data_IF_554202905040
#
_entry.id   IF_554202905040
#
_cell.length_a   1.000
_cell.length_b   1.000
_cell.length_c   1.000
_cell.angle_alpha   90.00
_cell.angle_beta   90.00
_cell.angle_gamma   90.00
#
_symmetry.space_group_name_H-M   'P 1'
#
loop_
_entity.id
_entity.type
_entity.pdbx_description
1 polymer ?
#
# COMPACT_ATOMS: atom_id res chain seq x y z
N UNK A 1 -13.58 -5.53 18.83
CA UNK A 1 -13.99 -6.83 19.55
C UNK A 1 -12.88 -7.78 18.91
N UNK A 2 -12.39 -8.45 19.48
CA UNK A 2 -10.95 -8.87 19.12
C UNK A 2 -10.85 -9.73 18.30
N UNK A 3 -11.80 -11.17 18.70
CA UNK A 3 -11.77 -11.71 17.19
C UNK A 3 -11.63 -11.21 15.85
N UNK A 4 -12.38 -9.91 15.52
CA UNK A 4 -13.07 -9.18 14.39
C UNK A 4 -11.62 -8.61 13.93
N UNK A 5 -10.88 -7.71 14.95
CA UNK A 5 -9.42 -7.01 14.85
C UNK A 5 -8.19 -8.29 14.44
N UNK A 6 -7.97 -9.85 14.77
CA UNK A 6 -7.59 -10.28 14.54
C UNK A 6 -7.48 -10.87 13.47
N UNK A 7 -9.23 -11.30 12.50
CA UNK A 7 -8.97 -11.52 11.50
C UNK A 7 -8.53 -10.68 10.12
N UNK A 8 -7.75 -11.08 9.61
CA UNK A 8 -7.14 -10.87 8.30
C UNK A 8 -7.65 -11.22 7.23
N UNK A 9 -8.43 -10.90 6.19
CA UNK A 9 -8.61 -11.44 4.85
C UNK A 9 -8.60 -10.35 4.29
N UNK A 10 -7.27 -10.48 3.26
CA UNK A 10 -7.21 -10.26 1.96
C UNK A 10 -7.20 -10.25 0.20
N UNK A 11 -7.76 -9.55 -0.69
CA UNK A 11 -7.99 -10.24 -2.28
C UNK A 11 -9.44 -10.55 -2.20
N UNK A 12 -10.57 -10.54 -0.88
CA UNK A 12 -12.20 -10.44 -1.34
C UNK A 12 -12.57 -9.45 -0.37
N UNK A 13 -14.13 -8.96 -0.92
CA UNK A 13 -14.49 -7.81 -0.41
C UNK A 13 -14.99 -8.66 1.14
N UNK A 14 -15.20 -8.33 2.24
CA UNK A 14 -15.75 -8.37 3.76
C UNK A 14 -16.14 -7.71 4.17
N UNK A 15 -16.95 -8.03 5.10
CA UNK A 15 -17.96 -7.31 5.91
C UNK A 15 -17.37 -6.95 7.34
N UNK A 16 -16.48 -6.89 7.68
CA UNK A 16 -15.37 -6.65 9.11
C UNK A 16 -15.50 -5.65 9.62
N UNK A 17 -15.35 -4.70 8.83
CA UNK A 17 -15.90 -2.86 9.06
C UNK A 17 -16.95 -2.97 9.48
N UNK A 18 -17.98 -3.28 8.67
CA UNK A 18 -19.33 -2.89 8.60
C UNK A 18 -19.74 -3.86 10.60
N UNK A 19 -19.45 -5.05 10.90
CA UNK A 19 -19.40 -6.35 11.71
C UNK A 19 -19.16 -5.29 12.80
N UNK A 20 -17.84 -5.06 12.82
CA UNK A 20 -17.01 -3.82 13.57
C UNK A 20 -17.23 -2.65 13.97
N UNK A 21 -18.52 -2.41 13.51
CA UNK A 21 -19.18 -1.38 12.92
C UNK A 21 -20.29 -1.44 14.26
N UNK A 22 -21.29 -1.87 13.80
CA UNK A 22 -22.02 -3.03 14.87
C UNK A 22 -21.89 -3.17 16.08
N UNK A 23 -20.39 -4.09 16.06
CA UNK A 23 -20.48 -4.76 17.66
C UNK A 23 -20.15 -3.40 18.38
N UNK A 24 -19.61 -2.17 18.17
CA UNK A 24 -19.50 -0.98 18.81
C UNK A 24 -20.21 -0.14 19.27
N UNK A 25 -21.70 -0.64 18.68
CA UNK A 25 -22.55 0.35 19.64
C UNK A 25 -23.56 0.32 20.63
N UNK A 26 -23.22 1.06 21.69
CA UNK A 26 -24.25 1.33 23.34
C UNK A 26 -25.27 0.32 22.46
N UNK A 27 -26.12 0.20 21.94
CA UNK A 27 -27.85 -0.42 21.54
C UNK A 27 -27.27 -2.21 21.63
N UNK A 28 -25.88 -1.86 20.91
CA UNK A 28 -25.49 -3.93 20.68
C UNK A 28 -24.48 -3.90 21.63
N UNK A 29 -24.08 -3.33 22.31
CA UNK A 29 -23.18 -3.63 23.67
C UNK A 29 -24.54 -3.73 24.97
N UNK A 30 -25.60 -2.88 25.30
CA UNK A 30 -26.02 -3.11 25.93
C UNK A 30 -27.54 -4.37 25.25
N UNK A 31 -28.00 -4.96 24.74
CA UNK A 31 -28.59 -6.12 24.46
C UNK A 31 -30.23 -5.51 24.00
N UNK A 32 -29.88 -4.01 23.23
CA UNK A 32 -30.75 -3.64 23.32
C UNK A 32 -31.13 -3.63 21.53
N UNK A 33 -31.40 -4.67 21.00
CA UNK A 33 -31.41 -4.91 19.43
C UNK A 33 -32.69 -5.91 19.28
N UNK A 34 -33.37 -5.84 18.07
CA UNK A 34 -34.34 -6.24 17.75
C UNK A 34 -33.98 -7.00 16.28
N UNK A 35 -35.16 -7.65 15.80
CA UNK A 35 -34.77 -7.95 14.02
C UNK A 35 -34.84 -7.30 13.19
N UNK A 36 -35.39 -6.01 13.28
CA UNK A 36 -35.14 -3.99 12.60
C UNK A 36 -34.09 -3.28 13.03
N UNK A 37 -33.39 -3.61 13.78
CA UNK A 37 -32.16 -3.30 14.10
C UNK A 37 -31.29 -1.94 13.43
N UNK A 38 -31.11 -3.04 12.35
CA UNK A 38 -30.04 -2.96 11.50
C UNK A 38 -30.42 -1.04 10.22
N UNK A 39 -32.21 -1.68 10.67
CA UNK A 39 -32.81 -0.09 9.51
C UNK A 39 -32.02 0.83 9.88
N UNK A 40 -32.54 1.35 10.83
CA UNK A 40 -31.83 2.28 12.22
C UNK A 40 -30.18 2.79 11.83
N UNK A 41 -29.36 1.56 11.80
CA UNK A 41 -27.82 1.49 11.39
C UNK A 41 -27.41 2.31 10.38
N UNK A 42 -26.94 3.22 10.43
CA UNK A 42 -26.21 3.88 9.72
C UNK A 42 -24.89 4.36 9.84
N UNK A 43 -24.25 3.40 9.51
CA UNK A 43 -22.51 3.44 9.96
C UNK A 43 -21.97 4.56 9.01
N UNK A 44 -21.09 5.57 9.63
CA UNK A 44 -20.12 6.11 8.83
C UNK A 44 -19.50 5.17 7.94
N UNK A 45 -19.38 4.36 7.17
CA UNK A 45 -18.47 3.50 6.43
C UNK A 45 -17.01 4.59 5.95
N UNK A 46 -16.41 5.20 7.32
CA UNK A 46 -15.06 6.29 6.49
C UNK A 46 -14.76 6.27 4.99
N UNK A 47 -14.95 6.91 4.09
CA UNK A 47 -14.44 6.67 2.92
C UNK A 47 -12.53 6.48 3.04
N UNK A 48 -11.56 5.77 1.82
CA UNK A 48 -10.65 5.51 2.23
C UNK A 48 -10.16 6.47 2.91
N UNK A 49 -9.05 6.71 4.01
CA UNK A 49 -8.28 7.55 4.65
C UNK A 49 -7.36 8.11 3.51
N UNK A 50 -7.57 9.34 3.50
CA UNK A 50 -6.85 10.20 2.87
C UNK A 50 -5.06 9.78 2.88
N UNK A 51 -5.02 9.81 4.31
CA UNK A 51 -3.56 9.93 5.24
C UNK A 51 -3.45 8.73 4.60
N UNK A 52 -3.62 7.47 4.35
CA UNK A 52 -3.11 6.00 3.93
C UNK A 52 -3.11 6.21 2.07
N UNK A 53 -3.51 6.66 1.36
CA UNK A 53 -3.69 7.29 0.53
C UNK A 53 -2.31 7.83 0.05
N UNK A 54 -2.09 9.06 0.37
CA UNK A 54 -0.65 9.91 1.18
C UNK A 54 0.39 8.51 1.09
N UNK A 55 0.38 7.78 2.20
CA UNK A 55 1.34 6.98 2.31
C UNK A 55 1.71 6.43 1.01
N UNK A 56 0.50 5.60 0.91
CA UNK A 56 0.70 4.64 -0.55
C UNK A 56 1.29 5.38 -2.14
N UNK A 57 0.99 6.62 -1.80
CA UNK A 57 1.36 7.76 -3.25
C UNK A 57 3.04 7.67 -2.55
N UNK A 58 3.65 7.96 -1.73
CA UNK A 58 4.66 8.35 -0.90
C UNK A 58 5.56 7.30 -1.54
N UNK A 59 5.07 5.80 -1.01
CA UNK A 59 5.74 4.90 -1.49
C UNK A 59 5.68 4.33 -2.86
N UNK A 60 4.60 4.74 -3.42
CA UNK A 60 5.01 4.28 -4.83
C UNK A 60 6.06 5.57 -5.80
N UNK A 61 6.18 6.88 -5.25
CA UNK A 61 7.26 7.91 -5.65
C UNK A 61 8.69 7.48 -5.21
N UNK A 62 9.10 6.63 -4.07
CA UNK A 62 9.93 6.62 -4.07
C UNK A 62 10.62 5.19 -4.31
N UNK A 63 10.13 4.27 -4.66
CA UNK A 63 9.95 2.86 -5.16
C UNK A 63 10.48 3.54 -6.80
N UNK A 64 9.58 4.11 -7.42
CA UNK A 64 10.12 4.58 -8.82
C UNK A 64 11.38 5.47 -8.84
N UNK A 65 11.14 6.23 -7.58
CA UNK A 65 12.68 7.09 -7.94
C UNK A 65 13.90 6.28 -7.79
N UNK A 66 13.77 5.02 -6.87
CA UNK A 66 14.92 4.10 -6.38
C UNK A 66 15.56 3.54 -8.16
N UNK A 67 14.28 2.92 -8.41
CA UNK A 67 14.28 2.42 -9.39
C UNK A 67 15.11 2.91 -10.94
N UNK A 68 15.03 4.50 -11.11
CA UNK A 68 15.13 4.94 -11.90
C UNK A 68 16.71 5.13 -11.94
N UNK A 69 17.36 5.40 -10.54
CA UNK A 69 18.50 5.60 -9.98
C UNK A 69 19.13 4.77 -9.82
N UNK A 70 18.82 3.47 -10.06
CA UNK A 70 19.52 1.94 -9.94
C UNK A 70 20.13 2.07 -11.59
N UNK A 71 18.55 2.45 -12.65
CA UNK A 71 19.29 2.52 -14.33
C UNK A 71 19.77 3.48 -14.58
N UNK A 72 20.10 4.20 -13.95
CA UNK A 72 21.03 5.30 -14.45
C UNK A 72 22.23 5.20 -14.13
N UNK A 73 22.97 4.68 -12.57
CA UNK A 73 23.63 3.81 -12.44
C UNK A 73 24.63 3.34 -13.09
N UNK A 74 23.68 1.85 -13.85
CA UNK A 74 23.96 0.71 -14.49
C UNK A 74 24.64 1.21 -15.68
N UNK A 75 23.42 2.15 -16.39
CA UNK A 75 23.69 3.00 -17.76
C UNK A 75 25.49 3.50 -17.94
N UNK A 76 25.43 4.75 -16.41
CA UNK A 76 26.97 4.76 -16.57
C UNK A 76 27.62 4.23 -15.84
N UNK A 77 27.62 2.87 -15.35
CA UNK A 77 29.07 1.81 -15.17
C UNK A 77 29.60 1.27 -16.45
N UNK A 78 27.91 0.89 -17.26
CA UNK A 78 27.94 0.93 -18.52
C UNK A 78 28.89 1.24 -19.96
N UNK A 79 28.74 2.57 -19.71
CA UNK A 79 29.26 3.19 -20.46
C UNK A 79 30.82 3.85 -20.46
N UNK A 80 31.17 3.67 -18.92
CA UNK A 80 32.44 3.46 -18.26
C UNK A 80 33.12 2.56 -19.37
N UNK A 81 32.67 1.26 -18.90
CA UNK A 81 33.60 0.02 -19.56
C UNK A 81 34.14 0.15 -20.85
N UNK A 82 32.95 0.75 -22.14
CA UNK A 82 32.75 1.08 -23.06
C UNK A 82 33.82 1.75 -23.48
N UNK A 83 34.35 3.00 -22.52
CA UNK A 83 35.04 4.21 -23.09
C UNK A 83 36.80 3.17 -22.87
N UNK A 84 36.84 2.74 -21.42
CA UNK A 84 38.40 2.18 -21.18
C UNK A 84 38.57 1.32 -22.11
N UNK A 85 37.58 0.22 -22.77
CA UNK A 85 38.07 -0.82 -23.97
C UNK A 85 38.45 0.05 -25.13
N UNK A 86 37.64 1.09 -25.43
CA UNK A 86 38.40 1.73 -26.44
C UNK A 86 39.03 2.63 -26.35
N UNK A 87 39.42 3.45 -25.74
CA UNK A 87 41.23 3.70 -24.64
C UNK A 87 42.27 2.68 -25.02
N UNK A 88 41.94 1.48 -24.44
CA UNK A 88 42.91 0.49 -24.61
C UNK A 88 43.28 -0.42 -25.83
N UNK A 89 42.39 -0.38 -26.76
CA UNK A 89 42.13 -0.66 -28.74
C UNK A 89 43.20 0.43 -29.19
N UNK A 90 42.86 1.72 -28.98
CA UNK A 90 43.44 3.12 -29.99
C UNK A 90 44.86 2.80 -28.95
N UNK A 91 45.80 2.24 -27.72
CA UNK A 91 46.91 1.88 -27.16
C UNK A 91 47.67 0.54 -28.01
N UNK A 92 46.76 -0.20 -28.12
CA UNK A 92 47.73 -1.28 -29.07
C UNK A 92 47.49 -1.04 -30.52
N UNK A 93 47.55 -0.93 -30.84
CA UNK A 93 47.49 0.21 -32.58
C UNK A 93 48.47 0.58 -33.21
N UNK A 94 49.65 0.62 -32.13
CA UNK A 94 51.21 1.70 -32.30
C UNK A 94 52.04 0.35 -32.03
#
# INVERSE_FOLDING_TARGET
GRALEEFKISGVPTDIEFLSKIIAQDNFIGGNVNTTFLDTFKPNLEERSEALEKIVALAAALVEHQQKKRKTQKRAQENNWRTTAWKEQMRGAL
#
